data_IF_321599825880
#
_entry.id   IF_321599825880
#
_cell.length_a   1.000
_cell.length_b   1.000
_cell.length_c   1.000
_cell.angle_alpha   90.00
_cell.angle_beta   90.00
_cell.angle_gamma   90.00
#
_symmetry.space_group_name_H-M   'P 1'
#
loop_
_entity.id
_entity.type
_entity.pdbx_description
1 polymer ?
#
# COMPACT_ATOMS: atom_id res chain seq x y z
N UNK A 1 -4.71 -18.88 -14.97
CA UNK A 1 -4.04 -17.29 -14.87
C UNK A 1 -2.98 -17.45 -13.83
N UNK A 2 -1.82 -17.50 -13.99
CA UNK A 2 -0.69 -17.84 -13.11
C UNK A 2 -0.27 -16.39 -12.46
N UNK A 3 0.57 -16.43 -10.95
CA UNK A 3 0.78 -15.31 -10.39
C UNK A 3 1.44 -14.25 -11.03
N UNK A 4 1.87 -14.41 -12.16
CA UNK A 4 2.62 -13.60 -13.22
C UNK A 4 1.58 -12.83 -13.70
N UNK A 5 0.37 -13.15 -14.12
CA UNK A 5 -0.66 -11.98 -14.82
C UNK A 5 -1.37 -11.33 -13.73
N UNK A 6 -1.48 -11.71 -12.46
CA UNK A 6 -1.53 -10.67 -11.80
C UNK A 6 -0.47 -9.72 -11.54
N UNK A 7 0.25 -9.90 -11.21
CA UNK A 7 1.78 -9.04 -10.83
C UNK A 7 1.95 -8.16 -12.30
N UNK A 8 1.61 -8.72 -13.19
CA UNK A 8 2.23 -7.26 -14.25
C UNK A 8 0.67 -6.33 -14.33
N UNK A 9 -0.36 -7.23 -14.12
CA UNK A 9 -1.62 -6.08 -14.30
C UNK A 9 -1.56 -5.13 -12.66
N UNK A 10 -1.26 -5.57 -12.26
CA UNK A 10 -0.71 -4.43 -10.51
C UNK A 10 0.71 -2.92 -11.34
N UNK A 11 1.38 -4.30 -11.53
CA UNK A 11 2.62 -2.77 -12.41
C UNK A 11 2.28 -2.07 -13.41
N UNK A 12 1.30 -2.39 -14.38
CA UNK A 12 0.52 -1.61 -15.19
C UNK A 12 -0.41 -0.81 -14.77
N UNK A 13 -1.14 -1.22 -13.72
CA UNK A 13 -1.91 0.16 -13.14
C UNK A 13 -0.97 1.00 -12.03
N UNK A 14 0.28 0.40 -11.37
CA UNK A 14 1.07 1.55 -10.91
C UNK A 14 2.15 2.47 -11.94
N UNK A 15 1.97 1.98 -13.14
CA UNK A 15 2.93 2.95 -13.91
C UNK A 15 1.72 3.89 -14.75
N UNK A 16 0.24 3.24 -14.89
CA UNK A 16 -0.20 4.41 -15.06
C UNK A 16 -0.37 5.96 -14.32
N UNK A 17 -0.19 5.53 -13.43
CA UNK A 17 -0.77 6.63 -12.29
C UNK A 17 0.70 7.19 -12.54
N UNK A 18 1.75 6.56 -12.21
CA UNK A 18 2.93 7.90 -12.38
C UNK A 18 3.11 8.42 -13.81
N UNK A 19 2.34 8.05 -14.73
CA UNK A 19 2.45 8.83 -16.21
C UNK A 19 1.37 9.81 -16.54
N UNK A 20 0.49 9.47 -15.63
CA UNK A 20 -0.65 10.52 -15.12
C UNK A 20 -0.05 11.99 -14.15
N UNK A 21 0.77 11.47 -12.96
CA UNK A 21 1.52 12.50 -12.57
C UNK A 21 2.32 12.93 -13.16
N UNK A 22 3.05 12.88 -14.67
CA UNK A 22 4.18 13.19 -15.30
C UNK A 22 5.68 12.90 -14.83
N UNK A 23 5.30 11.55 -13.54
CA UNK A 23 6.92 11.56 -12.86
C UNK A 23 7.48 10.01 -13.22
N UNK A 24 8.44 9.77 -12.46
CA UNK A 24 8.97 8.33 -12.23
C UNK A 24 7.67 7.77 -11.59
N UNK A 25 7.96 6.20 -11.13
CA UNK A 25 6.96 5.50 -10.36
C UNK A 25 7.81 6.09 -9.00
N UNK A 26 7.10 6.21 -8.05
CA UNK A 26 7.25 6.44 -6.86
C UNK A 26 6.02 5.56 -5.96
N UNK A 27 6.26 5.72 -4.78
CA UNK A 27 5.48 4.46 -3.58
C UNK A 27 3.92 5.20 -3.51
N UNK A 28 3.71 6.69 -3.78
CA UNK A 28 2.54 7.10 -4.17
C UNK A 28 1.74 6.83 -5.14
N UNK A 29 2.52 6.56 -6.77
CA UNK A 29 1.81 6.10 -7.14
C UNK A 29 1.00 4.34 -7.44
N UNK A 30 1.57 3.61 -5.97
CA UNK A 30 0.76 2.46 -5.22
C UNK A 30 -0.37 3.05 -4.35
N UNK A 31 -0.31 3.53 -3.80
CA UNK A 31 -1.63 4.25 -2.70
C UNK A 31 -2.61 4.73 -3.81
N UNK A 32 -2.13 5.54 -4.89
CA UNK A 32 -3.25 5.83 -5.81
C UNK A 32 -3.79 5.13 -6.74
N UNK A 33 -2.95 4.07 -7.08
CA UNK A 33 -3.35 2.85 -7.77
C UNK A 33 -4.49 1.80 -7.48
N UNK A 34 -4.40 1.47 -5.88
CA UNK A 34 -5.49 0.87 -5.01
C UNK A 34 -6.24 1.89 -5.24
N UNK A 35 -6.67 2.91 -4.74
CA UNK A 35 -7.79 3.91 -4.83
C UNK A 35 -8.14 3.42 -6.04
N UNK A 36 -7.64 3.94 -7.23
CA UNK A 36 -8.28 3.89 -8.39
C UNK A 36 -8.73 2.40 -9.10
N UNK A 37 -8.38 1.35 -8.66
CA UNK A 37 -8.64 0.02 -8.67
C UNK A 37 -9.57 -0.49 -8.19
N UNK A 38 -9.93 0.12 -6.64
CA UNK A 38 -10.85 -0.63 -5.64
C UNK A 38 -11.97 0.15 -5.07
N UNK A 39 -13.07 -0.68 -4.98
CA UNK A 39 -13.80 0.26 -4.14
C UNK A 39 -13.56 0.69 -3.37
N UNK A 40 -12.63 1.59 -2.30
CA UNK A 40 -12.51 1.90 -1.22
C UNK A 40 -12.24 3.98 -1.59
N UNK A 41 -11.93 4.37 -0.12
CA UNK A 41 -12.07 5.81 -0.28
C UNK A 41 -10.63 6.24 -0.13
N UNK A 42 -9.98 5.64 0.14
CA UNK A 42 -8.10 5.96 0.44
C UNK A 42 -7.87 4.69 0.77
N UNK A 43 -6.31 4.80 0.76
CA UNK A 43 -5.08 3.86 0.84
C UNK A 43 -3.73 4.47 1.39
N UNK A 44 -3.67 3.44 2.51
CA UNK A 44 -2.16 3.82 2.96
C UNK A 44 -1.17 2.77 2.91
N UNK A 45 -0.06 2.68 2.68
CA UNK A 45 1.41 2.13 2.59
C UNK A 45 2.27 1.97 3.73
N UNK A 46 2.49 0.91 4.49
CA UNK A 46 3.52 1.13 5.33
C UNK A 46 5.01 -0.16 5.01
N UNK A 47 5.96 0.37 5.43
CA UNK A 47 6.83 -0.48 5.54
C UNK A 47 7.01 -0.95 6.77
N UNK A 48 7.04 -2.75 7.18
CA UNK A 48 7.32 -3.16 8.53
C UNK A 48 8.52 -3.92 8.18
N UNK A 49 9.31 -4.51 9.48
CA UNK A 49 10.45 -5.34 9.24
C UNK A 49 10.11 -5.92 11.16
N UNK A 50 11.11 -7.17 10.62
CA UNK A 50 10.66 -7.52 12.04
C UNK A 50 11.79 -7.36 13.27
N UNK A 51 12.85 -5.72 12.68
CA UNK A 51 13.91 -6.01 13.80
C UNK A 51 13.82 -4.19 14.00
N UNK A 52 12.12 -3.57 13.04
CA UNK A 52 12.29 -2.30 13.17
C UNK A 52 11.19 -1.65 13.38
N UNK A 53 10.88 -0.63 14.09
CA UNK A 53 9.71 0.04 13.89
C UNK A 53 8.80 0.22 12.62
N UNK A 54 7.20 -0.31 12.37
CA UNK A 54 6.78 -0.09 11.13
C UNK A 54 6.32 1.50 11.01
N UNK A 55 6.75 2.00 9.46
CA UNK A 55 6.79 3.53 9.15
C UNK A 55 6.01 3.02 8.12
N UNK A 56 4.82 4.63 7.82
CA UNK A 56 4.17 4.76 6.68
C UNK A 56 4.79 5.28 5.48
N UNK A 57 4.89 4.93 4.48
CA UNK A 57 5.44 5.79 3.28
C UNK A 57 4.58 5.94 2.30
N UNK A 58 3.46 6.33 1.99
CA UNK A 58 2.15 7.15 1.42
C UNK A 58 1.05 6.82 2.34
N UNK A 59 0.36 7.92 1.76
CA UNK A 59 -0.97 7.60 2.34
C UNK A 59 -2.01 8.64 1.24
N UNK A 60 -3.54 8.05 0.38
CA UNK A 60 -3.78 9.42 -0.75
C UNK A 60 -4.36 10.21 0.21
N UNK A 61 -4.72 10.25 1.27
CA UNK A 61 -5.86 11.43 1.82
C UNK A 61 -5.52 11.27 3.83
N UNK A 62 -5.92 12.41 4.13
CA UNK A 62 -5.54 13.00 5.26
C UNK A 62 -6.09 11.51 6.73
N UNK A 63 -7.32 11.44 6.38
CA UNK A 63 -8.37 10.14 6.80
C UNK A 63 -7.60 8.83 6.49
N UNK A 64 -6.72 8.22 5.84
CA UNK A 64 -5.96 7.61 5.55
C UNK A 64 -4.50 6.99 6.14
N UNK A 65 -4.07 8.41 6.29
CA UNK A 65 -2.85 8.71 6.96
C UNK A 65 -2.92 9.00 8.56
N UNK A 66 -4.29 9.48 8.97
CA UNK A 66 -4.08 9.30 10.55
C UNK A 66 -4.70 7.50 10.81
N UNK A 67 -5.18 7.10 10.07
CA UNK A 67 -5.72 5.64 10.61
C UNK A 67 -4.76 4.55 10.13
N UNK A 68 -3.15 4.81 9.30
CA UNK A 68 -2.24 4.41 9.43
C UNK A 68 -1.66 4.36 10.98
N UNK A 69 -1.35 5.74 10.91
CA UNK A 69 -0.67 6.58 11.97
C UNK A 69 -1.33 5.53 12.95
N UNK A 70 -2.18 5.69 13.35
CA UNK A 70 -3.04 5.06 14.63
C UNK A 70 -3.45 3.79 14.85
N UNK A 71 -3.22 2.46 13.58
CA UNK A 71 -2.76 1.28 13.42
C UNK A 71 -1.61 0.83 14.10
N UNK A 72 -0.98 1.54 13.82
CA UNK A 72 0.73 1.64 14.01
C UNK A 72 1.16 1.90 15.01
N UNK A 73 0.15 2.57 15.84
CA UNK A 73 0.63 3.46 17.22
C UNK A 73 0.25 2.00 18.19
N UNK A 74 -1.30 1.80 18.07
CA UNK A 74 -1.80 0.75 18.60
C UNK A 74 -1.61 -0.71 18.60
N UNK A 75 -0.74 -1.20 17.77
CA UNK A 75 -0.35 -2.53 17.49
C UNK A 75 -1.52 -3.25 16.66
N UNK A 76 -1.91 -2.77 15.94
CA UNK A 76 -3.25 -3.21 15.67
C UNK A 76 -4.13 -3.00 14.14
N UNK A 77 -5.22 -3.83 14.07
CA UNK A 77 -5.26 -3.43 12.22
C UNK A 77 -5.05 -4.47 11.28
N UNK A 78 -4.87 -4.26 9.55
CA UNK A 78 -4.38 -5.21 9.07
C UNK A 78 -3.06 -4.76 8.70
N UNK A 79 -2.41 -3.39 8.52
CA UNK A 79 -1.41 -3.23 8.55
C UNK A 79 -0.45 -3.58 9.48
N UNK A 80 -0.98 -4.01 10.94
CA UNK A 80 -0.26 -4.07 11.63
C UNK A 80 0.08 -6.48 11.46
N UNK A 81 -0.85 -6.27 11.30
CA UNK A 81 -0.54 -8.21 11.20
C UNK A 81 0.86 -8.78 11.46
N UNK A 82 1.00 -9.65 12.17
CA UNK A 82 2.40 -10.26 12.88
C UNK A 82 2.96 -10.92 10.96
N UNK A 83 4.00 -10.44 10.75
CA UNK A 83 4.98 -11.40 9.37
C UNK A 83 4.68 -12.33 9.68
N UNK A 84 4.69 -13.07 10.48
CA UNK A 84 4.98 -14.51 10.35
C UNK A 84 3.65 -15.08 10.62
N UNK A 85 2.12 -14.31 10.57
CA UNK A 85 1.22 -14.70 10.31
C UNK A 85 0.49 -14.31 8.89
N UNK A 86 1.45 -13.80 8.01
CA UNK A 86 1.12 -13.38 6.51
C UNK A 86 1.63 -14.65 6.02
N UNK A 87 0.89 -16.13 5.82
CA UNK A 87 1.58 -17.14 4.78
C UNK A 87 1.39 -16.56 3.73
N UNK A 88 2.48 -16.57 3.01
CA UNK A 88 2.02 -16.19 1.24
C UNK A 88 1.61 -17.53 0.86
N UNK A 89 0.50 -17.65 0.23
CA UNK A 89 -0.20 -19.02 -0.74
C UNK A 89 0.83 -19.07 -1.79
#
# INVERSE_FOLDING_TARGET
>A
MGPDSRSARIRLLVAEQAVRRGARVGVVDVCTAAVAGLPVGGAGLSAMSRTAASHPLCSTDDISKQLEELQLTLGEGPAWTPIYAARPS
#
